data_IF_962588303758
#
_entry.id   IF_962588303758
#
_cell.length_a   1.000
_cell.length_b   1.000
_cell.length_c   1.000
_cell.angle_alpha   90.00
_cell.angle_beta   90.00
_cell.angle_gamma   90.00
#
_symmetry.space_group_name_H-M   'P 1'
#
loop_
_entity.id
_entity.type
_entity.pdbx_description
1 polymer ?
#
# COMPACT_ATOMS: atom_id res chain seq x y z
N UNK A 1 28.95 3.75 -32.76
CA UNK A 1 28.13 2.93 -32.60
C UNK A 1 26.32 4.16 -32.83
N UNK A 2 25.36 4.54 -33.35
CA UNK A 2 24.68 5.42 -33.41
C UNK A 2 23.57 4.74 -32.28
N UNK A 3 22.93 5.67 -31.77
CA UNK A 3 21.75 4.83 -31.20
C UNK A 3 20.43 5.22 -31.72
N UNK A 4 19.44 4.43 -31.02
CA UNK A 4 18.15 4.64 -31.98
C UNK A 4 17.38 4.72 -30.76
N UNK A 5 16.64 5.87 -30.96
CA UNK A 5 15.11 6.31 -29.74
C UNK A 5 14.19 5.58 -30.29
N UNK A 6 13.98 4.72 -29.23
CA UNK A 6 12.41 3.75 -28.97
C UNK A 6 11.44 4.24 -29.16
N UNK A 7 11.05 5.94 -28.79
CA UNK A 7 9.89 6.74 -29.16
C UNK A 7 9.54 6.84 -30.68
N UNK A 8 10.41 7.67 -31.29
CA UNK A 8 10.65 8.16 -32.22
C UNK A 8 11.04 7.91 -33.24
N UNK A 9 12.37 6.83 -33.16
CA UNK A 9 12.91 6.67 -34.62
C UNK A 9 14.29 7.41 -34.61
N UNK A 10 14.64 8.42 -33.94
CA UNK A 10 15.31 9.57 -34.63
C UNK A 10 17.16 8.98 -33.79
N UNK A 11 18.02 8.42 -34.81
CA UNK A 11 19.61 8.61 -34.51
C UNK A 11 20.02 9.51 -33.95
N UNK A 12 20.45 9.17 -32.57
CA UNK A 12 21.69 10.26 -32.19
C UNK A 12 22.96 9.28 -32.17
N UNK A 13 24.29 10.39 -32.18
CA UNK A 13 25.72 9.67 -32.01
C UNK A 13 25.70 9.63 -30.65
N UNK A 14 25.51 9.89 -29.48
CA UNK A 14 25.93 8.92 -27.83
C UNK A 14 25.02 8.80 -27.23
N UNK A 15 24.89 7.79 -26.04
CA UNK A 15 24.23 7.35 -25.19
C UNK A 15 23.57 8.19 -24.42
N UNK A 16 24.73 9.07 -24.06
CA UNK A 16 23.78 10.46 -23.27
C UNK A 16 23.07 11.36 -24.14
N UNK A 17 23.15 11.72 -25.13
CA UNK A 17 22.36 12.93 -26.25
C UNK A 17 20.63 11.63 -26.31
N UNK A 18 21.27 10.49 -26.15
CA UNK A 18 19.91 9.43 -26.26
C UNK A 18 18.98 9.30 -25.28
N UNK A 19 19.42 9.39 -23.57
CA UNK A 19 19.00 9.38 -22.54
C UNK A 19 17.94 11.05 -22.37
N UNK A 20 18.36 12.19 -22.84
CA UNK A 20 18.40 13.20 -22.34
C UNK A 20 16.81 13.25 -23.48
N UNK A 21 16.64 12.93 -24.56
CA UNK A 21 16.13 12.99 -25.94
C UNK A 21 15.04 11.96 -26.01
N UNK A 22 15.25 10.81 -25.45
CA UNK A 22 14.64 9.90 -24.60
C UNK A 22 13.33 10.32 -23.68
N UNK A 23 13.67 10.84 -22.81
CA UNK A 23 13.04 11.97 -21.61
C UNK A 23 12.14 13.29 -22.16
N UNK A 24 12.63 13.39 -23.06
CA UNK A 24 11.93 14.88 -23.85
C UNK A 24 10.69 14.27 -24.62
N UNK A 25 11.46 12.77 -25.59
CA UNK A 25 10.77 12.17 -26.79
C UNK A 25 9.26 11.51 -26.14
N UNK A 26 9.09 11.48 -24.44
CA UNK A 26 8.28 10.61 -23.67
C UNK A 26 7.56 11.84 -23.41
N UNK A 27 7.98 12.85 -23.80
CA UNK A 27 6.97 13.78 -22.73
C UNK A 27 6.19 15.10 -24.26
N UNK A 28 6.53 14.69 -25.48
CA UNK A 28 7.00 15.67 -26.51
C UNK A 28 4.96 15.46 -26.47
N UNK A 29 4.15 16.88 -26.58
CA UNK A 29 2.81 16.36 -26.99
C UNK A 29 2.93 15.80 -28.37
N UNK A 30 3.31 16.26 -29.26
CA UNK A 30 2.78 15.68 -30.71
C UNK A 30 2.83 14.08 -31.03
N UNK A 31 3.67 13.32 -29.84
CA UNK A 31 4.23 11.91 -29.86
C UNK A 31 3.20 11.66 -28.86
N UNK A 32 2.23 12.33 -27.62
CA UNK A 32 1.28 11.70 -26.78
C UNK A 32 -0.42 11.80 -27.82
N UNK A 33 -0.08 12.79 -28.97
CA UNK A 33 -1.03 12.55 -30.03
C UNK A 33 -1.14 11.11 -30.68
N UNK A 34 0.17 11.39 -30.79
CA UNK A 34 0.79 10.09 -32.03
C UNK A 34 0.17 8.59 -30.86
N UNK A 35 0.57 8.88 -29.90
CA UNK A 35 0.79 7.44 -28.67
C UNK A 35 -0.93 7.47 -28.50
N UNK A 36 -1.90 8.78 -28.67
CA UNK A 36 -3.12 8.50 -28.59
C UNK A 36 -3.74 8.11 -29.38
N UNK A 37 -3.52 8.33 -30.98
CA UNK A 37 -3.88 7.29 -31.93
C UNK A 37 -3.82 6.16 -31.77
N UNK A 38 -2.40 5.40 -31.42
CA UNK A 38 -2.33 4.08 -30.97
C UNK A 38 -2.84 3.39 -29.63
N UNK A 39 -3.27 4.49 -28.91
CA UNK A 39 -3.68 3.59 -28.00
C UNK A 39 -5.92 3.74 -28.26
N UNK A 40 -6.46 3.79 -29.77
CA UNK A 40 -7.49 4.29 -30.01
C UNK A 40 -7.03 3.04 -31.43
N UNK A 41 -5.95 2.67 -31.70
CA UNK A 41 -5.99 2.01 -32.46
C UNK A 41 -5.70 0.49 -31.69
N UNK A 42 -5.18 0.63 -30.45
CA UNK A 42 -5.29 -0.36 -29.34
C UNK A 42 -6.37 -1.19 -28.74
N UNK A 43 -7.38 -0.35 -28.72
CA UNK A 43 -8.60 -0.72 -28.15
C UNK A 43 -9.33 -1.59 -28.42
N UNK A 44 -8.81 -2.92 -27.65
CA UNK A 44 -9.54 -4.18 -27.60
C UNK A 44 -11.08 -3.84 -28.10
N UNK A 45 -11.60 -4.47 -29.24
CA UNK A 45 -12.75 -4.62 -29.83
C UNK A 45 -13.80 -4.76 -28.73
N UNK A 46 -14.56 -4.76 -28.08
CA UNK A 46 -15.70 -5.05 -27.34
C UNK A 46 -16.89 -5.35 -27.76
N UNK A 47 -17.65 -6.65 -27.74
CA UNK A 47 -18.35 -7.41 -28.07
C UNK A 47 -19.66 -7.59 -26.76
N UNK A 48 -20.86 -6.78 -26.71
CA UNK A 48 -21.99 -6.67 -26.10
C UNK A 48 -22.45 -8.02 -26.15
N UNK A 49 -22.99 -8.83 -25.00
CA UNK A 49 -23.58 -10.43 -25.02
C UNK A 49 -24.27 -9.62 -23.44
N UNK A 50 -25.72 -10.91 -23.98
CA UNK A 50 -27.03 -10.70 -23.37
C UNK A 50 -26.64 -12.39 -22.46
N UNK A 51 -27.05 -12.26 -21.59
CA UNK A 51 -26.90 -13.51 -20.63
C UNK A 51 -28.27 -13.82 -20.12
N UNK A 52 -28.80 -14.95 -19.27
CA UNK A 52 -29.81 -15.02 -18.70
C UNK A 52 -29.39 -15.59 -17.32
N UNK A 53 -29.88 -14.70 -15.69
CA UNK A 53 -29.14 -14.85 -14.66
C UNK A 53 -29.49 -16.31 -14.34
N UNK A 54 -28.68 -16.93 -14.20
CA UNK A 54 -28.70 -18.50 -13.48
C UNK A 54 -30.04 -18.38 -12.02
N UNK A 55 -29.79 -17.53 -11.58
CA UNK A 55 -30.93 -17.24 -10.23
C UNK A 55 -32.15 -16.65 -10.00
N UNK A 56 -32.19 -15.35 -10.90
CA UNK A 56 -33.68 -14.89 -10.80
C UNK A 56 -34.23 -14.88 -12.99
N UNK A 57 -33.67 -15.96 -13.48
CA UNK A 57 -33.90 -15.81 -15.25
C UNK A 57 -34.03 -14.19 -15.73
N UNK A 58 -33.77 -13.22 -15.24
CA UNK A 58 -32.99 -11.97 -15.91
C UNK A 58 -32.45 -11.95 -17.16
N UNK A 59 -32.53 -11.43 -17.86
CA UNK A 59 -31.50 -10.85 -19.30
C UNK A 59 -30.61 -10.04 -18.63
N UNK A 60 -29.33 -10.02 -18.62
CA UNK A 60 -28.15 -9.08 -18.11
C UNK A 60 -27.19 -8.63 -19.39
N UNK A 61 -25.83 -7.89 -19.12
CA UNK A 61 -25.48 -7.66 -20.17
C UNK A 61 -23.96 -8.05 -19.44
N UNK A 62 -23.48 -8.32 -21.02
CA UNK A 62 -21.75 -8.40 -20.29
C UNK A 62 -21.07 -7.90 -21.87
N UNK A 63 -19.82 -7.71 -21.39
CA UNK A 63 -18.79 -7.24 -22.52
C UNK A 63 -17.76 -8.43 -22.49
N UNK A 64 -17.68 -9.14 -23.85
CA UNK A 64 -16.48 -9.63 -23.86
C UNK A 64 -14.94 -8.89 -24.79
N UNK A 65 -13.89 -9.08 -24.61
CA UNK A 65 -12.56 -8.48 -25.05
C UNK A 65 -12.78 -9.38 -26.19
N UNK A 66 -12.62 -8.71 -27.91
CA UNK A 66 -12.07 -9.65 -28.86
C UNK A 66 -10.28 -9.32 -28.61
N UNK A 67 -9.98 -10.53 -29.12
CA UNK A 67 -8.50 -10.59 -29.20
C UNK A 67 -7.95 -11.36 -30.74
N UNK A 68 -7.79 -10.59 -31.99
CA UNK A 68 -7.21 -11.29 -33.07
C UNK A 68 -8.80 -12.36 -33.93
N UNK A 69 -9.38 -11.29 -33.77
CA UNK A 69 -10.74 -11.76 -33.76
C UNK A 69 -11.84 -13.33 -33.43
N UNK A 70 -11.15 -13.21 -31.84
CA UNK A 70 -11.84 -14.40 -31.34
C UNK A 70 -12.28 -13.62 -29.66
N UNK A 71 -13.21 -14.51 -29.22
CA UNK A 71 -13.83 -13.67 -28.09
C UNK A 71 -12.84 -14.98 -26.67
N UNK A 72 -12.47 -13.71 -25.80
CA UNK A 72 -12.00 -14.21 -24.52
C UNK A 72 -13.13 -14.41 -23.50
N UNK A 73 -12.85 -16.09 -23.45
CA UNK A 73 -13.83 -15.95 -21.90
C UNK A 73 -13.03 -16.24 -20.91
N UNK A 74 -13.66 -15.79 -19.39
CA UNK A 74 -12.49 -15.91 -18.70
C UNK A 74 -13.34 -16.52 -17.68
N UNK A 75 -12.70 -17.30 -16.63
CA UNK A 75 -13.12 -17.91 -15.81
C UNK A 75 -14.08 -17.35 -14.35
N UNK A 76 -13.73 -16.23 -14.73
CA UNK A 76 -13.98 -14.77 -13.77
C UNK A 76 -15.41 -14.55 -14.41
N UNK A 77 -15.73 -14.71 -15.75
CA UNK A 77 -17.12 -14.13 -16.18
C UNK A 77 -18.56 -14.36 -15.70
N UNK A 78 -19.30 -13.49 -15.05
CA UNK A 78 -20.38 -13.56 -14.08
C UNK A 78 -21.40 -14.26 -14.85
N UNK A 79 -21.98 -14.98 -13.37
CA UNK A 79 -23.29 -16.35 -13.58
C UNK A 79 -24.33 -15.53 -13.88
N UNK A 80 -24.44 -14.29 -13.14
CA UNK A 80 -25.87 -13.53 -12.39
C UNK A 80 -26.02 -12.35 -12.41
N UNK A 81 -26.81 -11.73 -12.44
CA UNK A 81 -27.33 -10.06 -12.88
C UNK A 81 -26.74 -9.39 -12.05
N UNK A 82 -26.55 -9.75 -10.95
CA UNK A 82 -26.07 -8.72 -9.67
C UNK A 82 -25.28 -9.72 -8.44
N UNK A 83 -24.64 -8.88 -7.38
CA UNK A 83 -24.13 -9.69 -6.47
C UNK A 83 -24.92 -9.90 -5.62
N UNK A 84 -26.11 -9.56 -5.32
CA UNK A 84 -27.37 -10.11 -4.82
C UNK A 84 -28.02 -11.39 -5.15
N UNK A 85 -27.95 -11.54 -6.06
CA UNK A 85 -28.34 -12.69 -6.89
C UNK A 85 -27.32 -13.75 -6.73
N UNK A 86 -26.05 -13.45 -7.06
CA UNK A 86 -25.01 -14.18 -6.86
C UNK A 86 -24.68 -14.58 -5.00
N UNK A 87 -25.46 -13.50 -4.24
CA UNK A 87 -25.01 -13.76 -2.78
C UNK A 87 -26.43 -14.54 -2.82
N UNK A 88 -27.78 -14.77 -2.83
CA UNK A 88 -29.18 -15.46 -2.77
C UNK A 88 -28.75 -16.85 -2.94
N UNK A 89 -28.52 -17.29 -1.66
CA UNK A 89 -28.14 -18.91 -1.25
C UNK A 89 -30.09 -19.61 -1.77
N UNK A 90 -30.07 -20.50 -3.03
CA UNK A 90 -30.66 -21.75 -2.95
C UNK A 90 -30.84 -22.36 -1.56
N UNK A 91 -31.09 -22.30 -0.59
CA UNK A 91 -31.63 -22.88 0.26
C UNK A 91 -33.38 -23.72 -0.02
N UNK A 92 -33.04 -24.54 -1.24
CA UNK A 92 -34.47 -25.60 -0.98
C UNK A 92 -34.58 -25.51 0.42
N UNK A 93 -36.38 -25.71 0.85
CA UNK A 93 -36.66 -26.26 1.74
C UNK A 93 -36.37 -27.62 2.10
N UNK A 94 -36.46 -28.69 1.03
CA UNK A 94 -34.92 -29.71 1.67
C UNK A 94 -34.09 -29.75 2.17
N UNK A 95 -32.78 -28.58 1.60
CA UNK A 95 -31.89 -28.27 2.00
C UNK A 95 -31.65 -27.33 3.36
N UNK A 96 -32.69 -26.24 3.69
CA UNK A 96 -32.64 -26.00 4.70
C UNK A 96 -33.05 -27.29 6.11
N UNK A 97 -33.90 -28.27 5.73
CA UNK A 97 -34.16 -29.14 6.44
C UNK A 97 -33.05 -30.07 6.86
N UNK A 98 -32.32 -30.28 5.79
CA UNK A 98 -31.02 -31.55 6.04
C UNK A 98 -30.18 -30.84 6.90
N UNK A 99 -29.96 -29.27 6.92
CA UNK A 99 -28.70 -28.28 7.69
C UNK A 99 -29.34 -28.38 9.17
N UNK A 100 -30.70 -27.95 9.13
CA UNK A 100 -31.34 -28.15 10.81
C UNK A 100 -31.27 -29.53 11.29
N UNK A 101 -31.48 -31.04 10.35
CA UNK A 101 -31.26 -31.98 11.66
C UNK A 101 -29.43 -31.99 11.81
N UNK A 102 -28.77 -31.69 10.75
CA UNK A 102 -27.81 -31.86 11.26
C UNK A 102 -26.94 -31.03 12.38
N UNK A 103 -27.47 -29.68 12.41
CA UNK A 103 -27.26 -29.23 13.38
C UNK A 103 -27.88 -29.69 14.59
N UNK A 104 -29.08 -29.97 14.88
CA UNK A 104 -30.05 -30.35 15.64
C UNK A 104 -29.31 -32.04 16.44
N UNK A 105 -28.48 -32.91 15.28
CA UNK A 105 -28.21 -33.81 15.92
C UNK A 105 -26.80 -33.47 16.64
N UNK A 106 -25.90 -32.72 15.96
CA UNK A 106 -24.77 -32.23 16.76
C UNK A 106 -25.06 -31.45 18.07
N UNK A 107 -26.05 -30.47 18.53
CA UNK A 107 -26.57 -29.89 19.52
C UNK A 107 -27.01 -31.03 20.60
N UNK A 108 -27.35 -32.36 20.26
CA UNK A 108 -28.15 -33.32 20.83
C UNK A 108 -26.74 -34.15 21.72
N UNK A 109 -25.81 -34.60 20.50
CA UNK A 109 -24.82 -35.05 21.27
C UNK A 109 -23.17 -34.55 21.96
N UNK A 110 -23.55 -33.11 21.74
CA UNK A 110 -22.66 -31.88 23.04
C UNK A 110 -23.09 -32.09 24.46
N UNK A 111 -24.79 -32.21 24.52
CA UNK A 111 -25.33 -31.45 25.49
C UNK A 111 -24.84 -32.83 27.01
N UNK A 112 -24.21 -33.75 26.89
CA UNK A 112 -23.53 -34.38 27.68
C UNK A 112 -21.86 -33.48 28.32
N UNK A 113 -22.30 -32.06 28.59
CA UNK A 113 -20.81 -31.56 29.06
C UNK A 113 -20.44 -31.92 30.35
N UNK A 114 -19.68 -32.56 30.92
CA UNK A 114 -19.06 -33.47 31.62
C UNK A 114 -18.83 -31.12 32.53
N UNK A 115 -19.35 -31.23 33.29
CA UNK A 115 -18.91 -29.86 33.94
C UNK A 115 -17.60 -30.35 35.08
N UNK A 116 -17.29 -28.44 35.11
CA UNK A 116 -15.88 -29.11 35.52
C UNK A 116 -15.61 -27.48 36.73
N UNK A 117 -14.93 -27.74 37.50
CA UNK A 117 -14.12 -26.34 38.21
C UNK A 117 -13.16 -26.12 38.40
N UNK A 118 -13.08 -24.26 37.88
CA UNK A 118 -11.34 -24.18 37.36
C UNK A 118 -11.67 -22.91 38.87
N UNK A 119 -10.21 -22.47 39.16
CA UNK A 119 -9.94 -21.72 39.96
C UNK A 119 -9.51 -20.19 39.06
N UNK A 120 -10.06 -19.11 39.93
CA UNK A 120 -9.30 -18.09 38.94
C UNK A 120 -7.87 -17.66 39.38
N UNK A 121 -6.51 -17.94 38.25
CA UNK A 121 -5.41 -17.34 38.49
C UNK A 121 -5.36 -16.19 39.55
N UNK A 122 -6.60 -14.99 39.83
CA UNK A 122 -5.86 -13.58 39.98
C UNK A 122 -6.77 -13.35 41.40
N UNK A 123 -7.75 -13.95 41.27
CA UNK A 123 -8.97 -13.83 42.88
C UNK A 123 -9.01 -15.30 43.84
N UNK A 124 -8.16 -16.03 42.95
CA UNK A 124 -8.67 -17.79 44.02
C UNK A 124 -9.49 -18.25 43.46
N UNK A 125 -11.03 -17.68 43.24
CA UNK A 125 -12.46 -18.21 43.50
C UNK A 125 -12.78 -19.44 42.16
N UNK A 126 -13.20 -20.23 42.69
CA UNK A 126 -13.58 -21.39 41.95
C UNK A 126 -15.14 -21.46 41.20
N UNK A 127 -15.05 -21.22 40.11
CA UNK A 127 -16.16 -21.16 38.93
C UNK A 127 -16.54 -22.79 38.42
N UNK A 128 -17.81 -22.55 38.35
CA UNK A 128 -18.60 -23.94 37.57
C UNK A 128 -18.35 -23.44 35.76
N UNK A 129 -17.65 -23.81 34.58
CA UNK A 129 -17.79 -24.29 33.36
C UNK A 129 -17.61 -25.65 32.77
N UNK A 130 -17.60 -25.64 31.73
CA UNK A 130 -18.07 -26.79 31.31
C UNK A 130 -16.49 -27.11 30.35
N UNK A 131 -15.97 -28.31 30.05
CA UNK A 131 -15.07 -28.80 29.91
C UNK A 131 -14.50 -27.82 28.59
N UNK A 132 -15.79 -28.29 27.75
CA UNK A 132 -15.36 -27.18 26.39
C UNK A 132 -15.68 -26.45 25.82
N UNK A 133 -15.79 -25.23 27.22
CA UNK A 133 -16.11 -23.93 27.25
C UNK A 133 -14.51 -23.46 27.64
N UNK A 134 -14.10 -24.26 28.81
CA UNK A 134 -12.46 -24.20 29.51
C UNK A 134 -11.75 -24.32 28.40
N UNK A 135 -11.28 -25.28 27.61
CA UNK A 135 -10.86 -25.57 26.44
C UNK A 135 -10.65 -24.64 25.05
N UNK A 136 -11.98 -24.24 24.85
CA UNK A 136 -12.21 -23.51 23.62
C UNK A 136 -11.47 -21.99 23.93
N UNK A 137 -11.85 -21.38 24.89
CA UNK A 137 -11.81 -20.04 25.26
C UNK A 137 -10.01 -20.31 26.15
N UNK A 138 -9.25 -21.25 26.41
CA UNK A 138 -8.29 -21.16 27.11
C UNK A 138 -8.68 -20.53 28.75
N UNK A 139 -10.04 -20.59 29.43
CA UNK A 139 -10.39 -19.37 30.26
C UNK A 139 -9.86 -19.79 32.04
N UNK A 140 -8.77 -18.98 31.65
CA UNK A 140 -7.52 -18.81 32.88
C UNK A 140 -8.47 -17.87 33.87
N UNK A 141 -9.43 -17.17 33.91
CA UNK A 141 -9.98 -16.34 34.76
C UNK A 141 -11.67 -16.26 34.51
N UNK A 142 -11.86 -15.44 35.93
CA UNK A 142 -13.44 -16.25 36.69
C UNK A 142 -14.34 -15.29 35.92
N UNK A 143 -13.41 -13.78 35.35
CA UNK A 143 -14.66 -12.55 34.98
C UNK A 143 -13.68 -11.68 34.74
N UNK A 144 -14.20 -11.01 33.45
CA UNK A 144 -13.90 -10.06 32.62
C UNK A 144 -12.88 -9.00 33.51
N UNK A 145 -13.50 -8.51 34.32
CA UNK A 145 -12.57 -7.91 35.50
C UNK A 145 -11.64 -8.77 35.98
N UNK A 146 -11.35 -9.71 36.29
CA UNK A 146 -9.93 -10.84 36.91
C UNK A 146 -9.18 -10.49 35.22
N UNK A 147 -9.74 -11.01 33.96
CA UNK A 147 -8.73 -10.81 32.63
C UNK A 147 -8.47 -9.46 32.74
N UNK A 148 -8.78 -8.33 32.94
CA UNK A 148 -8.15 -6.97 32.83
C UNK A 148 -7.63 -7.04 33.91
N UNK A 149 -7.70 -7.74 35.04
CA UNK A 149 -6.11 -7.11 36.47
C UNK A 149 -5.30 -7.77 35.68
N UNK A 150 -5.44 -9.28 35.44
CA UNK A 150 -4.51 -10.26 34.88
C UNK A 150 -3.51 -9.17 33.74
N UNK A 151 -4.56 -8.53 32.66
CA UNK A 151 -3.96 -7.57 31.80
C UNK A 151 -3.06 -6.50 32.32
N UNK A 152 -3.31 -6.12 33.22
CA UNK A 152 -2.90 -4.51 33.53
C UNK A 152 -1.51 -4.89 34.42
N UNK A 153 -1.50 -6.15 34.96
CA UNK A 153 -0.05 -6.71 35.66
C UNK A 153 1.08 -7.23 34.17
N UNK A 154 0.19 -7.85 33.28
CA UNK A 154 0.61 -7.72 31.76
C UNK A 154 0.67 -6.65 31.29
N UNK A 155 0.27 -5.31 31.69
CA UNK A 155 1.26 -4.37 31.02
C UNK A 155 2.51 -4.55 30.61
N UNK A 156 2.51 -5.25 29.52
CA UNK A 156 3.54 -5.09 28.76
C UNK A 156 4.73 -3.93 29.56
N UNK A 157 5.31 -4.33 30.59
CA UNK A 157 6.58 -3.68 30.72
C UNK A 157 7.56 -3.72 29.75
N UNK A 158 7.46 -2.02 29.16
CA UNK A 158 8.76 -1.43 28.33
C UNK A 158 9.69 -1.38 28.83
N UNK A 159 10.40 -2.76 29.07
CA UNK A 159 11.57 -3.16 29.69
C UNK A 159 12.33 -3.47 27.86
N UNK A 160 13.64 -3.20 28.21
CA UNK A 160 14.30 -3.35 26.74
C UNK A 160 14.19 -5.09 25.97
N UNK A 161 14.03 -5.97 27.03
CA UNK A 161 13.89 -7.44 26.26
C UNK A 161 12.68 -7.54 25.90
N UNK A 162 11.65 -7.08 26.27
CA UNK A 162 10.28 -7.36 25.58
C UNK A 162 10.15 -6.57 23.92
N UNK A 163 10.71 -5.54 24.17
CA UNK A 163 11.02 -4.49 22.78
C UNK A 163 11.93 -5.65 21.77
N UNK A 164 12.69 -5.73 22.49
CA UNK A 164 14.00 -6.50 21.88
C UNK A 164 13.68 -7.97 21.14
N UNK A 165 12.32 -8.36 22.35
CA UNK A 165 11.88 -9.83 21.58
C UNK A 165 10.31 -9.77 20.71
N UNK A 166 10.04 -8.65 20.83
CA UNK A 166 8.70 -7.92 19.54
C UNK A 166 9.68 -7.87 18.34
N UNK A 167 10.50 -6.98 18.12
CA UNK A 167 11.67 -6.96 17.06
C UNK A 167 12.42 -8.27 16.34
N UNK A 168 12.57 -8.78 17.36
CA UNK A 168 13.30 -10.22 16.55
C UNK A 168 11.84 -11.11 16.14
N UNK A 169 10.87 -11.18 16.93
CA UNK A 169 10.10 -11.61 16.14
C UNK A 169 9.44 -11.27 15.01
N UNK A 170 9.04 -9.84 14.91
CA UNK A 170 8.59 -9.25 13.44
C UNK A 170 9.94 -9.25 12.38
N UNK A 171 11.45 -9.36 12.65
CA UNK A 171 11.83 -9.58 11.71
C UNK A 171 11.96 -11.47 11.16
N UNK A 172 11.91 -12.18 12.21
CA UNK A 172 11.73 -13.20 11.83
C UNK A 172 10.18 -13.76 10.57
N UNK A 173 9.47 -12.83 11.31
CA UNK A 173 8.53 -12.65 10.12
C UNK A 173 8.74 -12.19 8.99
N UNK A 174 9.49 -11.66 8.63
CA UNK A 174 9.59 -10.96 7.10
C UNK A 174 10.58 -11.82 6.26
N UNK A 175 11.23 -12.24 7.77
CA UNK A 175 12.14 -13.35 6.36
C UNK A 175 11.81 -14.73 6.29
N UNK A 176 10.36 -14.94 7.24
CA UNK A 176 9.22 -16.10 6.64
C UNK A 176 8.33 -15.72 5.37
N UNK A 177 8.59 -14.50 5.03
CA UNK A 177 7.42 -13.84 3.76
C UNK A 177 6.49 -13.56 4.57
N UNK A 178 5.70 -13.32 5.92
CA UNK A 178 4.76 -13.51 6.66
C UNK A 178 4.62 -11.83 6.53
N UNK A 179 3.11 -11.48 6.23
CA UNK A 179 2.80 -10.02 5.71
C UNK A 179 3.19 -9.51 6.98
N UNK A 180 3.63 -8.15 7.40
CA UNK A 180 4.08 -7.81 8.97
C UNK A 180 2.95 -6.76 8.38
N UNK A 181 1.61 -6.77 9.57
CA UNK A 181 0.71 -5.92 10.07
C UNK A 181 1.09 -4.85 11.04
N UNK A 182 1.76 -3.73 10.95
CA UNK A 182 2.42 -3.48 12.30
C UNK A 182 2.99 -1.59 11.84
N UNK A 183 2.94 -0.61 10.85
CA UNK A 183 3.24 0.34 10.53
C UNK A 183 1.99 0.89 9.65
N UNK A 184 0.42 1.49 10.20
CA UNK A 184 0.07 2.23 9.43
C UNK A 184 0.89 3.83 9.57
N UNK A 185 1.57 3.58 8.25
CA UNK A 185 2.16 4.36 7.79
C UNK A 185 0.74 5.07 6.97
N UNK A 186 0.42 6.87 7.69
CA UNK A 186 -0.90 7.43 7.59
C UNK A 186 -0.40 8.09 5.92
N UNK A 187 -0.96 7.34 4.78
CA UNK A 187 -0.63 8.19 3.44
C UNK A 187 -2.05 9.37 3.52
N UNK A 188 -1.31 10.25 3.33
CA UNK A 188 -1.62 11.58 3.33
C UNK A 188 -2.16 12.33 2.02
N UNK A 189 -3.12 12.30 1.53
CA UNK A 189 -3.81 12.58 -0.10
C UNK A 189 -3.35 14.14 -0.35
N UNK A 190 -2.33 14.42 -1.26
CA UNK A 190 -2.29 15.47 -1.36
C UNK A 190 -2.78 16.59 -2.34
N UNK A 191 -3.27 17.46 -3.46
CA UNK A 191 -4.21 17.85 -4.41
C UNK A 191 -2.83 18.89 -4.93
N UNK A 192 -2.17 18.38 -5.91
CA UNK A 192 -1.17 19.25 -6.55
C UNK A 192 -1.92 19.62 -7.70
N UNK A 193 -1.31 20.19 -8.28
CA UNK A 193 -0.92 21.46 -9.87
C UNK A 193 -0.90 19.74 -10.70
N UNK A 194 -0.72 18.86 -10.28
CA UNK A 194 0.02 17.15 -11.16
C UNK A 194 -1.60 16.29 -11.01
N UNK A 195 -2.25 16.94 -10.29
CA UNK A 195 -2.97 15.78 -9.27
C UNK A 195 -3.15 15.15 -8.11
N UNK A 196 -3.53 13.88 -7.62
CA UNK A 196 -3.28 12.88 -6.09
C UNK A 196 -2.53 12.47 -6.22
N UNK A 197 -1.23 13.07 -4.94
CA UNK A 197 -0.20 12.07 -4.84
C UNK A 197 -0.74 11.87 -3.29
N UNK A 198 0.33 10.76 -3.21
CA UNK A 198 0.04 10.23 -1.79
C UNK A 198 1.49 10.30 -1.05
N UNK A 199 1.60 10.87 0.34
CA UNK A 199 2.65 11.50 0.91
C UNK A 199 2.71 10.79 2.12
N UNK A 200 3.79 10.45 3.14
CA UNK A 200 3.97 9.70 4.22
C UNK A 200 4.26 10.44 5.73
N UNK A 201 4.92 11.74 5.20
CA UNK A 201 4.89 12.77 6.34
C UNK A 201 4.20 13.96 6.12
N UNK A 202 3.84 14.67 6.92
CA UNK A 202 3.37 15.93 7.17
C UNK A 202 4.50 17.40 6.49
N UNK A 203 5.36 17.08 6.65
CA UNK A 203 6.49 17.91 6.28
C UNK A 203 6.59 17.68 4.50
N UNK A 204 6.11 16.73 3.78
CA UNK A 204 6.27 16.40 2.58
C UNK A 204 4.87 16.80 2.09
N UNK A 205 4.05 16.81 2.48
CA UNK A 205 2.78 17.79 2.43
C UNK A 205 2.60 19.26 2.32
N UNK A 206 3.53 19.87 3.32
CA UNK A 206 4.06 21.43 2.56
C UNK A 206 4.81 21.52 1.88
N UNK A 207 5.75 20.44 2.14
CA UNK A 207 7.06 20.48 0.50
C UNK A 207 6.27 20.44 -0.79
N UNK A 208 5.42 19.49 -0.68
CA UNK A 208 4.02 19.85 -2.11
C UNK A 208 3.90 21.09 -2.63
N UNK A 209 2.83 21.94 -1.54
CA UNK A 209 2.80 23.25 -1.95
C UNK A 209 3.52 24.48 -2.06
N UNK A 210 4.74 23.99 -1.14
CA UNK A 210 5.85 25.23 -1.27
C UNK A 210 6.24 24.59 -3.36
N UNK A 211 6.40 23.36 -3.71
CA UNK A 211 7.12 23.40 -5.16
C UNK A 211 6.04 23.50 -6.05
N UNK A 212 5.00 23.13 -5.85
CA UNK A 212 3.41 23.77 -6.74
C UNK A 212 3.64 25.42 -7.02
N UNK A 213 3.34 26.18 -5.50
CA UNK A 213 4.11 27.55 -6.20
C UNK A 213 5.09 27.81 -6.53
N UNK A 214 6.33 27.00 -6.41
CA UNK A 214 7.51 27.36 -7.17
C UNK A 214 7.58 27.28 -8.76
N UNK A 215 6.56 25.78 -8.83
CA UNK A 215 6.46 25.96 -10.53
C UNK A 215 5.37 27.06 -10.91
N UNK A 216 4.55 27.74 -10.01
CA UNK A 216 3.74 28.61 -10.44
C UNK A 216 4.09 29.71 -11.12
N UNK A 217 5.15 29.97 -10.28
CA UNK A 217 6.14 31.46 -10.49
C UNK A 217 7.27 31.22 -11.00
N UNK A 218 7.56 29.80 -12.11
CA UNK A 218 8.83 30.09 -12.79
C UNK A 218 9.81 29.60 -12.56
N UNK A 219 9.94 29.59 -10.76
CA UNK A 219 11.27 29.53 -10.21
C UNK A 219 11.69 28.04 -10.99
N UNK A 220 11.34 27.05 -10.56
CA UNK A 220 11.56 25.64 -11.10
C UNK A 220 10.67 25.35 -12.39
N UNK A 221 11.37 24.52 -12.89
CA UNK A 221 10.64 24.00 -14.43
C UNK A 221 9.45 22.86 -13.97
N UNK A 222 9.68 21.74 -12.95
CA UNK A 222 8.71 20.91 -12.88
C UNK A 222 9.94 20.16 -11.79
N UNK A 223 9.02 19.77 -10.47
CA UNK A 223 8.93 18.92 -9.81
C UNK A 223 8.45 17.28 -9.66
N UNK A 224 8.77 16.83 -9.19
CA UNK A 224 7.99 15.28 -9.01
C UNK A 224 8.43 14.22 -7.21
N UNK A 225 7.64 13.62 -7.27
CA UNK A 225 7.29 12.92 -6.16
C UNK A 225 8.19 11.35 -6.58
N UNK A 226 9.37 11.52 -6.54
CA UNK A 226 10.57 10.73 -7.58
C UNK A 226 10.02 9.17 -6.86
N UNK A 227 10.92 8.36 -7.70
CA UNK A 227 11.00 6.64 -7.62
C UNK A 227 12.30 6.50 -7.32
N UNK A 228 13.35 7.81 -8.34
CA UNK A 228 14.37 7.71 -8.19
C UNK A 228 15.00 7.35 -6.34
N UNK A 229 16.33 6.08 -6.53
CA UNK A 229 16.73 5.24 -5.66
C UNK A 229 18.59 5.20 -5.72
N UNK A 230 19.09 5.67 -4.71
CA UNK A 230 21.03 5.15 -4.88
C UNK A 230 21.12 3.75 -3.87
N UNK A 231 22.16 3.29 -3.83
CA UNK A 231 22.91 2.30 -3.06
C UNK A 231 23.31 2.65 -1.92
N UNK A 232 23.71 2.31 -0.67
CA UNK A 232 24.60 2.73 -0.20
C UNK A 232 25.01 1.78 1.07
N UNK A 233 26.09 1.68 1.99
CA UNK A 233 26.63 0.88 2.70
C UNK A 233 26.12 1.38 4.06
N UNK A 234 25.44 0.55 5.20
CA UNK A 234 25.02 1.00 6.31
C UNK A 234 26.08 0.62 7.60
N UNK A 235 26.16 0.68 8.42
CA UNK A 235 27.14 1.03 9.44
C UNK A 235 27.62 -0.91 9.91
N UNK A 236 26.99 -1.63 8.81
CA UNK A 236 27.45 -3.09 9.02
C UNK A 236 27.85 -3.36 7.99
N UNK A 237 28.36 -2.38 6.67
CA UNK A 237 28.88 -2.70 5.49
C UNK A 237 27.50 -3.70 5.08
N UNK A 238 26.73 -3.77 5.10
CA UNK A 238 25.16 -4.06 4.46
C UNK A 238 24.66 -3.26 2.97
N UNK A 239 24.52 -3.43 2.09
CA UNK A 239 24.05 -2.77 0.95
C UNK A 239 22.91 -2.39 1.14
N UNK A 240 21.95 -1.19 1.13
CA UNK A 240 20.96 -0.66 1.39
C UNK A 240 20.47 0.30 -0.41
N UNK A 241 19.23 0.53 -0.05
CA UNK A 241 18.19 0.94 -1.04
C UNK A 241 17.91 2.37 -0.45
N UNK A 242 18.62 3.90 -0.61
CA UNK A 242 18.01 5.18 0.08
C UNK A 242 16.94 5.58 -1.25
N UNK A 243 15.78 5.39 -0.96
CA UNK A 243 14.99 6.48 -1.75
C UNK A 243 14.55 7.99 -1.72
N UNK A 244 14.69 9.14 -2.63
CA UNK A 244 14.42 10.91 -2.33
C UNK A 244 13.01 10.99 -2.50
N UNK A 245 12.82 11.96 -1.35
CA UNK A 245 12.17 12.30 -1.48
C UNK A 245 10.80 13.32 -2.84
N UNK A 246 11.72 14.20 -3.09
CA UNK A 246 11.46 14.69 -4.11
C UNK A 246 12.48 15.19 -5.20
N UNK A 247 12.35 14.79 -6.87
CA UNK A 247 13.39 15.23 -7.75
C UNK A 247 12.51 16.87 -8.07
N UNK A 248 13.44 17.45 -8.28
CA UNK A 248 13.27 19.06 -8.69
C UNK A 248 14.22 19.56 -9.91
N UNK A 249 13.20 19.90 -11.16
CA UNK A 249 14.15 20.37 -12.10
C UNK A 249 14.18 21.68 -12.34
N UNK A 250 15.22 22.59 -12.46
CA UNK A 250 15.23 23.85 -13.13
C UNK A 250 15.95 23.92 -14.13
N UNK A 251 16.49 25.49 -14.88
CA UNK A 251 16.85 25.35 -16.36
C UNK A 251 18.43 25.22 -15.97
N UNK A 252 19.00 24.89 -15.31
CA UNK A 252 20.93 24.71 -15.32
C UNK A 252 21.03 23.36 -14.73
N UNK A 253 20.01 22.91 -13.81
CA UNK A 253 20.21 21.64 -13.01
C UNK A 253 19.07 20.96 -12.09
N UNK A 254 19.15 19.63 -12.14
CA UNK A 254 18.07 18.60 -11.90
C UNK A 254 19.10 18.31 -9.64
N UNK A 255 17.74 18.45 -8.93
CA UNK A 255 18.79 18.28 -7.74
C UNK A 255 17.02 17.99 -7.10
N UNK A 256 18.03 17.50 -5.73
CA UNK A 256 16.72 16.36 -4.41
C UNK A 256 16.56 17.14 -3.30
N UNK A 257 15.24 16.95 -2.80
CA UNK A 257 15.05 17.44 -1.86
C UNK A 257 14.14 16.14 -0.91
N UNK A 258 15.01 16.01 0.26
CA UNK A 258 14.54 15.57 1.37
C UNK A 258 14.46 16.35 2.68
N UNK A 259 12.99 15.67 2.76
CA UNK A 259 12.46 16.58 3.87
C UNK A 259 12.74 15.78 5.39
N UNK A 260 13.08 16.70 6.65
CA UNK A 260 13.82 15.80 7.56
C UNK A 260 13.28 16.61 8.95
N UNK A 261 12.25 16.06 9.99
CA UNK A 261 12.24 16.50 11.69
C UNK A 261 13.52 16.48 12.29
N UNK A 262 14.54 14.94 12.27
CA UNK A 262 15.39 14.66 12.70
C UNK A 262 16.38 13.78 12.03
N UNK A 263 17.60 14.38 12.19
CA UNK A 263 18.58 13.69 11.19
C UNK A 263 19.10 12.34 12.55
N UNK A 264 18.86 11.26 11.85
CA UNK A 264 19.90 10.11 12.55
C UNK A 264 21.38 9.72 11.89
N UNK A 265 22.18 9.26 12.20
CA UNK A 265 23.64 8.74 11.43
C UNK A 265 23.09 7.76 10.35
N UNK A 266 22.50 7.14 10.45
CA UNK A 266 22.26 6.68 9.10
C UNK A 266 21.70 7.01 8.15
N UNK A 267 21.04 8.36 8.45
CA UNK A 267 20.78 9.62 7.49
C UNK A 267 22.02 10.34 6.85
N UNK A 268 23.03 10.63 7.67
CA UNK A 268 24.39 10.96 7.23
C UNK A 268 24.59 10.43 5.89
N UNK A 269 24.87 8.49 6.28
CA UNK A 269 25.83 7.94 5.92
C UNK A 269 24.88 7.88 3.99
N UNK A 270 23.49 7.80 4.14
CA UNK A 270 23.01 7.99 2.88
C UNK A 270 22.84 9.47 2.34
N UNK A 271 23.34 9.89 2.88
CA UNK A 271 23.40 11.53 2.25
C UNK A 271 24.67 11.64 1.84
N UNK A 272 25.61 11.39 2.09
CA UNK A 272 27.06 11.48 1.89
C UNK A 272 27.31 10.30 0.76
N UNK A 273 26.86 9.38 0.65
CA UNK A 273 27.02 8.48 -0.30
C UNK A 273 26.07 8.96 -1.63
N UNK A 274 25.01 9.59 -1.79
CA UNK A 274 24.37 10.33 -2.56
C UNK A 274 25.16 11.51 -3.17
N UNK A 275 25.82 12.09 -2.12
CA UNK A 275 26.88 13.43 -2.80
C UNK A 275 28.30 12.65 -3.80
N UNK A 276 28.93 11.82 -3.18
CA UNK A 276 30.04 10.74 -3.98
C UNK A 276 28.99 10.27 -5.11
N UNK A 277 28.10 9.78 -5.10
CA UNK A 277 27.40 9.83 -6.69
C UNK A 277 26.87 10.86 -7.38
N UNK A 278 27.47 12.71 -6.78
CA UNK A 278 27.40 13.15 -7.72
C UNK A 278 25.75 13.41 -7.90
N UNK A 279 25.06 13.19 -6.98
CA UNK A 279 23.87 13.93 -6.87
C UNK A 279 23.63 15.40 -5.89
N UNK A 280 23.15 16.10 -6.34
CA UNK A 280 23.11 17.49 -5.74
C UNK A 280 21.94 17.50 -4.66
N UNK A 281 21.75 16.69 -3.50
CA UNK A 281 20.33 17.00 -2.13
C UNK A 281 20.97 18.03 -1.37
N UNK A 282 19.77 18.57 -1.27
CA UNK A 282 19.13 19.44 -0.52
C UNK A 282 18.24 18.85 0.76
N UNK A 283 18.91 19.09 1.91
CA UNK A 283 17.58 17.89 3.04
C UNK A 283 16.90 19.69 3.74
N UNK A 284 15.70 19.76 3.55
CA UNK A 284 14.83 20.87 4.28
C UNK A 284 14.45 20.67 5.90
N UNK A 285 14.47 21.15 6.33
CA UNK A 285 14.40 21.02 7.83
C UNK A 285 13.12 21.83 7.82
N UNK A 286 12.44 21.68 9.19
CA UNK A 286 11.19 22.83 9.72
C UNK A 286 11.39 24.22 9.24
N UNK A 287 12.43 24.59 9.94
CA UNK A 287 12.69 25.95 9.57
C UNK A 287 13.01 26.50 7.96
N UNK A 288 13.62 25.51 6.89
CA UNK A 288 13.55 25.80 5.49
C UNK A 288 12.02 26.09 5.17
N UNK A 289 11.24 25.06 5.50
CA UNK A 289 9.90 24.82 4.99
C UNK A 289 9.52 26.33 5.21
N UNK A 290 9.54 26.31 6.79
CA UNK A 290 8.84 28.03 6.87
C UNK A 290 9.40 29.14 6.87
N UNK A 291 10.53 29.17 6.15
CA UNK A 291 11.13 30.57 5.46
C UNK A 291 10.57 30.31 3.92
N UNK A 292 10.40 29.33 3.24
CA UNK A 292 9.68 28.87 1.81
C UNK A 292 8.23 29.23 1.88
N UNK A 293 7.66 28.95 3.07
CA UNK A 293 6.07 29.52 2.58
C UNK A 293 5.99 30.65 3.32
N UNK A 294 6.96 31.43 4.18
CA UNK A 294 7.02 32.90 4.20
C UNK A 294 7.37 33.62 3.06
N UNK A 295 8.29 33.38 2.05
CA UNK A 295 9.00 33.72 0.96
C UNK A 295 7.90 33.71 0.16
N UNK A 296 7.12 32.40 -0.48
CA UNK A 296 5.87 32.31 -1.44
C UNK A 296 4.80 33.48 -1.09
N UNK A 297 4.67 33.19 0.79
CA UNK A 297 3.07 33.83 1.08
C UNK A 297 1.97 32.61 1.44
N UNK A 298 2.55 31.52 1.42
CA UNK A 298 1.57 30.43 1.75
C UNK A 298 1.34 29.98 3.66
N UNK A 299 0.03 30.16 3.45
CA UNK A 299 -1.02 29.68 4.37
C UNK A 299 -1.09 28.66 4.55
N UNK A 300 -0.19 27.67 5.78
CA UNK A 300 -0.14 26.06 5.68
C UNK A 300 -0.46 25.79 6.91
#
# INVERSE_FOLDING_TARGET
MKHICKHCGIEKETSSILSGHSVWCLKNPDIEEHKKNLSLSLRLKTKRIIKICERCHTKFEIYRKIKNEREIITSKERKCCSRKCANTRKYTKEKSKTVYEKVSKTLLTQNISKWTFFFCKICGKQKKTTISKLKKYNKKYCSRKCSYFASKSNRWKHTKESKNKISYLVKEQFRKGRKISGGKTKWLEVNTNRGKIKVQGSYEVRTCHILDEMEKRKEILFWEYTNDRIQYLDKNSKQRSYLFDFKICTVKTIYYIETKGYVKENDLLKWNEAQKQGYVLKVWYKKDLEKQERRLNLSV
#
